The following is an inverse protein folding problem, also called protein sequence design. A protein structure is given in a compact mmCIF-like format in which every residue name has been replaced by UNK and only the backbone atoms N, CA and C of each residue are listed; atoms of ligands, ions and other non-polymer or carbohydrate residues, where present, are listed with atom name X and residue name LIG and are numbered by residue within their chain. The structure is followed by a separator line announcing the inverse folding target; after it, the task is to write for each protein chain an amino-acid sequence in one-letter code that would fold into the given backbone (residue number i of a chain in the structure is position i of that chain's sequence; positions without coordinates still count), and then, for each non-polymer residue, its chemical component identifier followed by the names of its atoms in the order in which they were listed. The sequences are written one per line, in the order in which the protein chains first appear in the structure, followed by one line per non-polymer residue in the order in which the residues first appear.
data_IF_226083989690
#
_entry.id   IF_226083989690
#
_cell.length_a   1.000
_cell.length_b   1.000
_cell.length_c   1.000
_cell.angle_alpha   90.00
_cell.angle_beta   90.00
_cell.angle_gamma   90.00
#
_symmetry.space_group_name_H-M   'P 1'
#
loop_
_entity.id
_entity.type
_entity.pdbx_description
1 polymer ?
#
# COMPACT_ATOMS: atom_id res chain seq x y z
N UNK A 1 1.18 16.58 -18.93
CA UNK A 1 -0.24 15.88 -18.75
C UNK A 1 -1.10 16.97 -18.19
N UNK A 2 -0.86 18.49 -18.32
CA UNK A 2 -1.51 19.53 -17.68
C UNK A 2 -1.29 19.48 -16.27
N UNK A 3 -1.00 18.83 -15.27
CA UNK A 3 -0.45 18.32 -14.22
C UNK A 3 0.59 19.33 -13.43
N UNK A 4 0.58 20.35 -12.46
CA UNK A 4 1.68 21.17 -11.93
C UNK A 4 1.47 21.37 -10.28
N UNK A 5 0.91 20.17 -9.60
CA UNK A 5 1.00 19.55 -8.44
C UNK A 5 1.65 18.11 -8.40
N UNK A 6 2.39 17.82 -7.48
CA UNK A 6 2.60 16.28 -7.12
C UNK A 6 2.81 16.21 -5.58
N UNK A 7 1.99 15.26 -4.96
CA UNK A 7 2.17 14.74 -3.80
C UNK A 7 3.53 13.85 -3.35
N UNK A 8 4.31 13.90 -2.32
CA UNK A 8 5.62 13.04 -2.30
C UNK A 8 5.61 12.74 -0.91
N UNK A 9 5.77 11.52 -0.66
CA UNK A 9 6.25 10.69 1.02
C UNK A 9 6.70 9.82 0.51
N UNK A 10 7.41 9.02 1.51
CA UNK A 10 8.71 8.42 1.90
C UNK A 10 7.93 7.36 2.83
N UNK A 11 8.58 6.16 2.60
CA UNK A 11 8.96 5.01 3.59
C UNK A 11 9.56 5.31 5.08
N UNK A 12 9.73 4.26 6.10
CA UNK A 12 10.57 4.49 6.84
C UNK A 12 12.47 3.86 6.55
N UNK A 13 12.43 3.87 5.93
CA UNK A 13 14.06 3.85 5.34
C UNK A 13 14.70 5.01 5.86
N UNK A 14 16.13 4.41 6.39
CA UNK A 14 17.43 5.24 6.22
C UNK A 14 17.60 6.56 5.00
N UNK A 15 17.33 5.98 3.96
CA UNK A 15 17.78 6.71 2.61
C UNK A 15 16.55 7.86 2.56
N UNK A 16 15.62 7.74 3.31
CA UNK A 16 14.32 8.15 2.94
C UNK A 16 14.64 9.68 2.88
N UNK A 17 14.98 10.23 4.29
CA UNK A 17 14.59 11.40 4.43
C UNK A 17 16.02 12.41 2.69
N UNK A 18 16.98 11.86 3.23
CA UNK A 18 17.79 12.19 1.61
C UNK A 18 16.92 12.66 0.41
N UNK A 19 17.03 11.29 -0.01
CA UNK A 19 16.45 11.42 -1.17
C UNK A 19 14.85 11.70 -1.41
N UNK A 20 14.21 12.04 -0.21
CA UNK A 20 13.07 12.87 -0.77
C UNK A 20 14.02 14.48 -0.87
N UNK A 21 14.38 14.88 -0.34
CA UNK A 21 15.27 16.33 -0.11
C UNK A 21 15.32 16.49 -1.56
N UNK A 22 15.89 15.53 -2.19
CA UNK A 22 16.79 15.27 -3.78
C UNK A 22 15.29 15.49 -4.80
N UNK A 23 14.70 13.97 -4.81
CA UNK A 23 13.37 14.49 -5.20
C UNK A 23 12.49 15.60 -5.38
N UNK A 24 11.94 16.27 -4.28
CA UNK A 24 11.17 17.77 -3.84
C UNK A 24 11.84 18.59 -5.21
N UNK A 25 13.51 18.76 -4.74
CA UNK A 25 14.20 19.64 -5.51
C UNK A 25 13.97 19.63 -6.91
N UNK A 26 14.42 18.30 -7.60
CA UNK A 26 13.80 18.19 -8.75
C UNK A 26 13.30 18.85 -9.37
N UNK A 27 11.83 18.19 -8.73
CA UNK A 27 10.36 18.57 -8.93
C UNK A 27 10.31 20.04 -9.23
N UNK A 28 10.38 20.96 -8.08
CA UNK A 28 10.43 21.63 -7.92
C UNK A 28 11.27 23.12 -9.30
N UNK A 29 12.03 22.29 -9.30
CA UNK A 29 12.98 23.50 -10.53
C UNK A 29 12.44 23.12 -12.11
N UNK A 30 11.37 22.42 -12.25
CA UNK A 30 10.40 22.29 -13.18
C UNK A 30 9.45 22.97 -13.21
N UNK A 31 8.99 23.83 -12.30
CA UNK A 31 8.04 25.14 -12.08
C UNK A 31 6.89 23.67 -11.18
N UNK A 32 6.51 22.63 -11.24
CA UNK A 32 5.63 21.54 -10.40
C UNK A 32 5.74 22.06 -8.39
N UNK A 33 4.79 22.44 -8.37
CA UNK A 33 4.32 22.46 -6.59
C UNK A 33 4.38 21.21 -5.96
N UNK A 34 5.00 21.17 -4.95
CA UNK A 34 4.84 20.08 -3.72
C UNK A 34 4.44 19.97 -2.79
N UNK A 35 2.92 19.42 -2.54
CA UNK A 35 2.83 19.38 -1.18
C UNK A 35 3.58 17.49 -0.70
N UNK A 36 4.31 18.04 0.21
CA UNK A 36 5.21 16.94 0.93
C UNK A 36 4.21 16.32 1.90
N UNK A 37 4.02 14.81 1.93
CA UNK A 37 3.32 14.51 3.35
C UNK A 37 4.79 13.62 4.06
N UNK A 38 5.54 13.61 3.89
CA UNK A 38 6.98 12.91 4.72
C UNK A 38 6.64 11.63 4.74
N UNK A 39 6.71 10.94 5.99
CA UNK A 39 6.67 9.51 6.27
C UNK A 39 5.46 8.89 6.58
N UNK A 40 5.06 8.69 5.47
CA UNK A 40 3.22 7.88 5.33
C UNK A 40 3.74 6.25 4.66
N UNK A 41 2.45 6.01 4.80
CA UNK A 41 2.39 4.52 3.46
C UNK A 41 2.14 4.35 2.43
N UNK A 42 2.65 3.66 1.33
CA UNK A 42 2.17 3.96 0.19
C UNK A 42 0.91 3.75 -0.26
N UNK A 43 -0.17 3.40 0.39
CA UNK A 43 -1.43 3.59 0.04
C UNK A 43 -2.08 4.97 0.85
N UNK A 44 -1.40 5.60 1.72
CA UNK A 44 -1.80 7.07 2.09
C UNK A 44 -1.45 7.90 1.44
N UNK A 45 -0.25 7.60 0.43
CA UNK A 45 -0.07 8.73 -0.35
C UNK A 45 -0.51 8.68 -2.07
N UNK A 46 -1.17 6.98 -2.05
CA UNK A 46 -1.72 7.24 -3.16
C UNK A 46 -3.36 7.75 -2.46
N UNK A 47 -3.84 8.03 -1.33
CA UNK A 47 -5.31 8.56 -0.85
C UNK A 47 -4.95 9.65 -0.69
N UNK A 48 -4.29 10.34 -0.35
CA UNK A 48 -3.45 11.87 -1.22
C UNK A 48 -3.56 12.29 -2.39
N UNK A 49 -2.99 11.78 -3.37
CA UNK A 49 -3.05 11.39 -4.83
C UNK A 49 -4.55 11.91 -5.21
N UNK A 50 -4.92 10.71 -4.63
CA UNK A 50 -6.72 10.43 -5.16
C UNK A 50 -7.73 11.57 -4.92
N UNK A 51 -6.93 12.48 -3.69
CA UNK A 51 -8.26 13.61 -3.06
C UNK A 51 -7.67 14.75 -3.75
N UNK A 52 -6.62 14.68 -3.92
CA UNK A 52 -5.63 16.31 -5.06
C UNK A 52 -6.19 16.15 -6.32
N UNK A 53 -6.44 17.58 -6.83
CA UNK A 53 -7.28 17.71 -8.16
C UNK A 53 -6.49 17.59 -8.96
N UNK A 54 -4.61 16.91 -8.78
CA UNK A 54 -3.54 17.17 -9.86
C UNK A 54 -3.70 15.67 -10.09
N UNK A 55 -3.84 14.51 -8.99
CA UNK A 55 -4.28 13.15 -9.05
C UNK A 55 -2.75 12.53 -9.27
N UNK A 56 -1.85 13.26 -8.92
CA UNK A 56 -0.49 13.39 -8.92
C UNK A 56 0.21 12.71 -7.82
N UNK A 57 1.45 11.51 -7.28
CA UNK A 57 1.88 11.46 -6.16
C UNK A 57 2.97 10.59 -6.62
N UNK A 58 4.44 10.75 -5.72
CA UNK A 58 5.59 10.19 -6.28
C UNK A 58 5.61 9.62 -4.58
N UNK A 59 5.83 8.27 -4.31
CA UNK A 59 6.42 7.26 -2.96
C UNK A 59 7.71 7.05 -3.27
N UNK A 60 8.72 7.56 -1.96
CA UNK A 60 9.69 6.98 -2.38
C UNK A 60 9.65 5.87 -1.13
N UNK A 61 10.06 4.51 -1.58
CA UNK A 61 10.05 3.11 -0.95
C UNK A 61 10.80 2.59 -1.51
N UNK A 62 11.65 1.21 -0.91
CA UNK A 62 11.61 0.09 -1.50
C UNK A 62 10.94 -0.98 -1.21
N UNK A 63 9.96 -0.66 -0.86
CA UNK A 63 8.96 -1.86 -0.32
C UNK A 63 9.31 -2.66 0.74
N UNK A 64 9.69 -4.29 0.25
CA UNK A 64 9.79 -5.24 1.38
C UNK A 64 11.70 -5.51 1.14
N UNK A 65 12.61 -4.69 -0.05
CA UNK A 65 13.40 -5.44 0.17
C UNK A 65 14.20 -5.01 1.35
N UNK A 66 15.54 -5.47 1.14
CA UNK A 66 16.34 -5.29 2.27
C UNK A 66 17.05 -3.53 3.06
N UNK A 67 17.62 -3.23 3.51
CA UNK A 67 17.60 -1.74 4.58
C UNK A 67 18.19 -0.94 3.17
N UNK A 68 18.87 -1.59 1.99
CA UNK A 68 19.69 -0.95 1.31
C UNK A 68 19.37 -0.20 0.01
N UNK A 69 18.15 -0.91 -0.30
CA UNK A 69 17.61 -0.82 -1.51
C UNK A 69 16.56 0.73 -1.28
N UNK A 70 16.13 1.30 -1.89
CA UNK A 70 15.02 2.27 -2.08
C UNK A 70 14.41 2.32 -3.37
N UNK A 71 13.35 2.98 -3.46
CA UNK A 71 12.76 3.15 -5.32
C UNK A 71 11.70 4.20 -5.42
N UNK A 72 10.99 4.29 -6.27
CA UNK A 72 9.99 5.30 -6.39
C UNK A 72 8.77 4.47 -7.06
N UNK A 73 7.31 4.97 -6.39
CA UNK A 73 6.23 4.66 -7.16
C UNK A 73 5.57 5.43 -7.71
N UNK A 74 5.26 6.04 -9.08
CA UNK A 74 4.98 7.02 -9.32
C UNK A 74 3.07 6.88 -9.87
N UNK A 75 2.88 7.93 -9.53
CA UNK A 75 1.13 7.88 -10.08
C UNK A 75 1.22 9.53 -11.20
N UNK A 76 0.76 9.46 -12.11
CA UNK A 76 0.63 11.06 -12.71
C UNK A 76 -0.58 11.02 -13.64
N UNK A 77 -1.75 11.84 -12.74
CA UNK A 77 -3.02 12.60 -13.66
C UNK A 77 -3.26 11.15 -13.40
N UNK A 78 -3.44 10.62 -12.28
CA UNK A 78 -4.47 9.01 -12.09
C UNK A 78 -4.02 7.85 -12.46
N UNK A 79 -2.96 7.98 -13.29
CA UNK A 79 -2.29 6.30 -14.25
C UNK A 79 -1.34 6.34 -13.20
N UNK A 80 -1.07 5.38 -12.74
CA UNK A 80 0.00 4.17 -12.18
C UNK A 80 0.99 4.12 -13.42
N UNK A 81 1.89 4.69 -13.23
CA UNK A 81 3.08 4.40 -14.38
C UNK A 81 4.46 2.57 -14.03
N UNK A 82 3.92 2.32 -15.08
CA UNK A 82 4.53 1.31 -15.77
C UNK A 82 5.16 1.12 -17.25
N UNK A 83 6.33 0.00 -17.62
CA UNK A 83 6.63 -0.38 -18.77
C UNK A 83 7.17 1.00 -19.70
N UNK A 84 6.85 0.88 -20.84
CA UNK A 84 7.50 2.41 -21.61
C UNK A 84 7.48 3.53 -21.00
N UNK A 85 6.00 4.35 -20.02
CA UNK A 85 6.02 5.25 -19.73
C UNK A 85 6.99 5.42 -18.62
N UNK A 86 7.92 4.40 -17.85
CA UNK A 86 8.82 4.64 -16.88
C UNK A 86 10.42 4.73 -17.61
N UNK A 87 10.42 3.96 -18.74
CA UNK A 87 11.47 4.29 -19.70
C UNK A 87 11.45 5.59 -20.45
N UNK A 88 10.32 6.44 -20.97
CA UNK A 88 10.16 7.80 -21.01
C UNK A 88 10.92 8.96 -20.04
N UNK A 89 10.29 8.55 -19.03
CA UNK A 89 11.38 9.20 -17.64
C UNK A 89 12.53 8.95 -17.83
N UNK A 90 13.49 7.55 -17.94
CA UNK A 90 14.75 7.52 -17.81
C UNK A 90 15.33 8.04 -19.39
N UNK A 91 14.38 8.15 -20.51
CA UNK A 91 15.34 8.72 -22.01
C UNK A 91 14.85 10.50 -21.63
N UNK A 92 14.07 10.91 -20.59
CA UNK A 92 14.04 12.15 -20.54
C UNK A 92 15.89 12.60 -19.78
N UNK A 93 15.96 11.90 -18.88
CA UNK A 93 17.03 12.35 -18.36
C UNK A 93 18.32 12.24 -19.08
N UNK A 94 18.13 10.54 -20.03
CA UNK A 94 19.58 10.58 -20.92
C UNK A 94 19.48 11.90 -21.78
N UNK A 95 18.17 12.25 -22.31
CA UNK A 95 18.59 13.32 -23.52
C UNK A 95 18.80 15.23 -22.87
N UNK A 96 18.84 15.09 -21.26
CA UNK A 96 18.68 16.04 -20.63
C UNK A 96 17.30 17.21 -20.89
N UNK A 97 16.11 16.82 -21.64
CA UNK A 97 14.90 17.02 -22.08
C UNK A 97 14.47 16.99 -20.12
N UNK A 98 14.65 18.11 -19.79
CA UNK A 98 13.46 19.17 -18.94
C UNK A 98 12.97 20.31 -18.90
N UNK A 99 11.91 20.17 -18.03
CA UNK A 99 11.28 21.56 -17.91
C UNK A 99 12.03 22.36 -17.01
N UNK A 100 11.89 23.57 -17.64
CA UNK A 100 12.77 24.61 -16.06
C UNK A 100 11.30 26.07 -15.36
N UNK A 101 11.59 25.82 -14.25
CA UNK A 101 10.88 26.81 -13.62
C UNK A 101 10.86 26.76 -12.24
N UNK A 102 9.93 27.46 -11.28
CA UNK A 102 10.42 27.66 -10.09
C UNK A 102 8.59 27.41 -9.14
N UNK A 103 8.87 25.74 -8.85
CA UNK A 103 7.35 25.12 -7.94
C UNK A 103 7.52 26.37 -6.77
N UNK A 104 6.37 25.77 -6.10
CA UNK A 104 6.50 26.06 -4.40
C UNK A 104 5.69 24.53 -3.86
N UNK A 105 6.72 24.53 -2.83
CA UNK A 105 6.58 23.26 -2.04
C UNK A 105 5.51 23.68 -0.36
N UNK A 106 4.77 22.88 0.11
CA UNK A 106 3.98 22.78 1.21
C UNK A 106 4.12 21.25 1.89
N UNK A 107 3.61 21.46 3.53
CA UNK A 107 3.87 20.27 4.04
C UNK A 107 2.50 20.26 4.93
N UNK A 108 1.61 18.90 4.57
CA UNK A 108 1.05 18.74 5.21
C UNK A 108 1.02 17.36 6.33
N UNK A 109 0.01 17.15 7.00
CA UNK A 109 -0.18 15.98 7.83
C UNK A 109 -1.45 15.53 7.36
N UNK A 110 -1.78 14.26 6.80
CA UNK A 110 -2.73 13.45 6.14
C UNK A 110 -3.47 12.32 6.87
N UNK A 111 -1.85 11.27 7.74
CA UNK A 111 -2.73 10.71 8.38
C UNK A 111 -3.97 10.63 9.46
N UNK A 112 -4.18 11.32 9.80
CA UNK A 112 -5.32 11.57 10.68
C UNK A 112 -6.90 11.60 9.75
N UNK A 113 -6.50 12.38 8.19
CA UNK A 113 -7.53 12.29 7.64
C UNK A 113 -8.05 10.68 7.23
N UNK A 114 -6.99 10.34 6.59
CA UNK A 114 -7.05 9.01 6.04
C UNK A 114 -7.62 7.86 6.90
N UNK A 115 -7.17 8.18 8.36
CA UNK A 115 -7.76 7.26 9.34
C UNK A 115 -9.17 7.55 9.89
N UNK A 116 -9.58 8.64 9.37
CA UNK A 116 -10.98 9.05 9.45
C UNK A 116 -11.99 9.21 8.50
N UNK A 117 -11.31 8.98 7.71
CA UNK A 117 -12.07 8.16 6.31
C UNK A 117 -12.47 6.42 6.49
N UNK A 118 -11.28 6.08 6.56
CA UNK A 118 -11.47 4.39 7.04
C UNK A 118 -12.49 4.48 7.82
N UNK A 119 -12.32 5.03 9.12
CA UNK A 119 -13.27 4.21 10.69
C UNK A 119 -14.46 5.18 10.34
N UNK A 120 -15.02 6.22 9.44
CA UNK A 120 -15.93 6.60 9.20
C UNK A 120 -16.68 5.51 8.45
N UNK A 121 -16.16 5.21 7.94
CA UNK A 121 -17.23 4.18 6.73
C UNK A 121 -17.03 2.38 7.19
N UNK A 122 -15.82 2.18 8.41
CA UNK A 122 -15.54 0.59 8.40
C UNK A 122 -16.49 0.37 10.02
N UNK A 123 -17.49 -0.10 10.07
CA UNK A 123 -17.75 -0.78 11.57
C UNK A 123 -17.79 -2.34 11.63
N UNK A 124 -17.19 -2.48 13.45
CA UNK A 124 -16.83 -3.46 13.76
C UNK A 124 -18.21 -3.99 14.45
N UNK A 125 -18.79 -5.44 14.48
CA UNK A 125 -19.69 -5.70 15.11
C UNK A 125 -19.63 -6.13 16.44
N UNK A 126 -18.53 -6.19 16.50
CA UNK A 126 -17.70 -6.38 17.68
C UNK A 126 -16.35 -5.99 18.03
N UNK A 127 -15.99 -5.90 19.01
CA UNK A 127 -14.23 -5.83 19.34
C UNK A 127 -13.53 -7.26 18.64
N UNK A 128 -12.52 -6.93 18.65
CA UNK A 128 -11.70 -7.91 18.06
C UNK A 128 -10.28 -8.15 18.77
N UNK A 129 -9.86 -9.16 19.44
CA UNK A 129 -8.12 -9.00 19.95
C UNK A 129 -7.17 -9.38 18.50
N UNK A 130 -6.49 -8.52 18.34
CA UNK A 130 -5.73 -7.62 16.98
C UNK A 130 -4.37 -8.39 17.08
N UNK A 131 -3.03 -9.09 16.58
CA UNK A 131 -1.87 -9.11 17.02
C UNK A 131 -1.14 -8.42 15.35
N UNK A 132 -0.63 -7.15 15.45
CA UNK A 132 -0.16 -6.45 14.37
C UNK A 132 1.45 -6.32 14.44
N UNK A 133 1.63 -7.29 13.11
CA UNK A 133 2.91 -6.86 12.93
C UNK A 133 3.75 -6.06 12.00
N UNK A 134 4.16 -5.11 11.86
CA UNK A 134 4.73 -4.34 11.10
C UNK A 134 6.30 -4.65 10.53
N UNK A 135 7.19 -5.22 10.87
CA UNK A 135 8.07 -5.63 10.56
C UNK A 135 9.22 -4.79 10.67
N UNK A 136 8.95 -3.69 11.82
CA UNK A 136 9.69 -2.59 11.39
C UNK A 136 9.39 -1.44 10.00
N UNK A 137 8.91 -1.67 9.71
CA UNK A 137 8.23 -1.03 8.46
C UNK A 137 7.33 0.15 9.10
N UNK A 138 6.61 1.11 8.16
CA UNK A 138 6.17 2.64 8.22
C UNK A 138 4.53 2.16 8.68
N UNK A 139 4.26 1.24 8.07
CA UNK A 139 2.73 0.47 8.53
C UNK A 139 2.71 0.72 9.94
N UNK A 140 3.70 1.00 10.61
CA UNK A 140 3.41 0.96 12.48
C UNK A 140 2.73 2.13 12.64
N UNK A 141 3.05 3.32 11.53
CA UNK A 141 2.62 4.51 12.29
C UNK A 141 1.35 4.78 11.76
N UNK A 142 0.32 3.64 11.20
CA UNK A 142 -1.09 3.88 10.76
C UNK A 142 -1.73 2.72 11.45
N UNK A 143 -1.12 1.60 11.40
CA UNK A 143 -1.69 0.16 11.64
C UNK A 143 -2.73 0.06 13.12
N UNK A 144 -1.29 0.30 14.31
CA UNK A 144 -1.92 -0.04 15.30
C UNK A 144 -3.19 1.23 15.84
N UNK A 145 -2.98 2.68 15.39
CA UNK A 145 -3.73 3.59 15.85
C UNK A 145 -5.28 3.20 14.60
N UNK A 146 -5.43 2.61 13.56
CA UNK A 146 -6.40 2.62 12.64
C UNK A 146 -7.14 1.58 13.64
N UNK A 147 -6.71 0.30 13.69
CA UNK A 147 -7.31 -0.72 14.18
C UNK A 147 -7.80 -0.12 16.01
N UNK A 148 -6.97 0.30 17.02
CA UNK A 148 -7.54 1.06 18.06
C UNK A 148 -8.81 1.71 18.02
N UNK A 149 -8.81 2.85 16.64
CA UNK A 149 -9.94 3.53 16.18
C UNK A 149 -11.50 2.84 16.08
N UNK A 150 -10.70 1.37 15.18
CA UNK A 150 -12.37 0.74 15.11
C UNK A 150 -12.20 -0.24 15.98
N UNK A 151 -11.85 -0.11 17.27
CA UNK A 151 -12.31 -0.93 18.67
C UNK A 151 -11.72 -2.00 18.96
N UNK A 152 -10.33 -2.52 18.11
CA UNK A 152 -10.17 -3.94 18.76
C UNK A 152 -9.35 -3.20 19.75
N UNK A 153 -8.59 -4.64 20.67
CA UNK A 153 -7.81 -4.64 21.34
C UNK A 153 -6.56 -5.14 21.00
N UNK A 154 -5.07 -3.88 20.12
CA UNK A 154 -4.69 -4.42 19.70
C UNK A 154 -3.11 -4.70 20.41
N UNK A 155 -2.78 -5.77 20.22
CA UNK A 155 -0.76 -6.02 20.41
C UNK A 155 0.36 -5.95 19.43
N UNK A 156 1.07 -5.01 19.91
CA UNK A 156 1.61 -4.88 18.99
C UNK A 156 2.92 -5.75 18.77
N UNK A 157 3.41 -5.64 17.42
CA UNK A 157 5.02 -6.63 17.17
C UNK A 157 5.38 -5.70 16.15
N UNK A 158 6.83 -5.32 16.73
CA UNK A 158 7.33 -4.75 15.65
C UNK A 158 7.15 -3.38 14.99
N UNK A 159 6.37 -3.17 15.51
CA UNK A 159 5.29 -1.37 14.96
C UNK A 159 6.35 -0.19 15.11
N UNK A 160 7.47 0.04 15.63
CA UNK A 160 8.26 0.93 16.12
C UNK A 160 8.94 0.93 14.28
N UNK A 161 8.99 2.24 13.95
CA UNK A 161 9.78 2.23 12.50
C UNK A 161 11.19 2.57 12.87
N UNK A 162 11.85 1.33 12.37
CA UNK A 162 13.51 0.98 12.33
C UNK A 162 13.87 0.53 10.71
N UNK A 163 14.02 1.76 10.07
CA UNK A 163 14.72 1.41 8.55
C UNK A 163 15.98 0.63 8.38
N UNK A 164 16.26 -0.21 9.61
CA UNK A 164 17.50 -1.45 10.12
C UNK A 164 16.66 -3.09 10.05
N UNK A 165 15.53 -2.54 9.79
CA UNK A 165 14.89 -4.24 9.67
C UNK A 165 15.21 -5.03 10.55
N UNK A 166 15.72 -4.44 12.15
CA UNK A 166 16.48 -5.71 12.99
C UNK A 166 15.77 -7.17 13.53
N UNK A 167 14.41 -7.21 13.25
CA UNK A 167 14.09 -8.53 13.37
C UNK A 167 13.56 -9.35 12.53
N UNK A 168 12.75 -9.14 11.72
CA UNK A 168 13.10 -9.87 10.57
C UNK A 168 12.48 -8.94 9.04
N UNK A 169 12.79 -9.41 7.88
CA UNK A 169 12.69 -8.62 6.96
C UNK A 169 10.53 -7.97 6.73
N UNK A 170 10.49 -7.14 6.47
CA UNK A 170 8.67 -6.70 5.99
C UNK A 170 8.65 -7.71 5.31
N UNK A 171 8.24 -8.91 5.29
CA UNK A 171 7.91 -9.40 3.38
C UNK A 171 6.86 -10.53 4.45
N UNK A 172 5.57 -10.21 4.23
CA UNK A 172 4.60 -11.25 5.14
C UNK A 172 4.39 -12.58 3.80
N UNK A 173 4.91 -12.35 2.26
CA UNK A 173 4.46 -13.02 1.32
C UNK A 173 5.68 -14.77 1.66
N UNK A 174 6.77 -14.20 2.81
CA UNK A 174 7.52 -15.24 3.38
C UNK A 174 7.15 -16.09 4.48
N UNK A 175 6.62 -17.33 4.95
CA UNK A 175 6.05 -17.63 5.73
C UNK A 175 6.67 -17.66 7.00
N UNK A 176 8.05 -17.69 6.73
CA UNK A 176 9.40 -17.85 8.20
C UNK A 176 9.45 -16.19 8.73
N UNK A 177 8.63 -15.59 7.81
CA UNK A 177 8.33 -13.78 8.17
C UNK A 177 7.22 -13.67 9.56
N UNK A 178 5.98 -14.87 9.20
CA UNK A 178 5.25 -14.96 10.09
C UNK A 178 5.25 -15.71 11.32
N UNK A 179 6.82 -16.40 11.65
CA UNK A 179 6.51 -17.36 12.36
C UNK A 179 6.14 -16.96 14.13
N UNK A 180 6.95 -15.79 13.99
CA UNK A 180 6.13 -15.19 16.10
C UNK A 180 4.97 -14.89 15.66
N UNK A 181 4.43 -14.18 14.78
CA UNK A 181 3.18 -13.44 14.62
C UNK A 181 2.07 -14.56 15.05
N UNK A 182 2.08 -15.90 14.29
CA UNK A 182 1.81 -17.26 14.46
C UNK A 182 1.59 -17.98 15.61
N UNK A 183 2.97 -17.66 16.84
CA UNK A 183 2.90 -18.18 17.48
C UNK A 183 2.06 -17.09 18.77
N UNK A 184 2.23 -15.79 18.60
CA UNK A 184 1.81 -14.74 19.48
C UNK A 184 0.35 -15.11 19.17
N UNK A 185 -0.32 -14.90 18.39
CA UNK A 185 -1.84 -15.53 17.81
C UNK A 185 -2.15 -16.51 18.90
N UNK A 186 -1.57 -17.64 19.01
CA UNK A 186 -2.08 -18.70 19.71
C UNK A 186 -1.97 -18.34 20.96
N UNK A 187 -0.52 -17.67 21.60
CA UNK A 187 -0.55 -17.34 23.09
C UNK A 187 -1.35 -16.72 23.53
N UNK A 188 -1.66 -15.20 23.11
CA UNK A 188 -2.65 -14.42 23.18
C UNK A 188 -4.10 -14.42 22.88
N UNK A 189 -4.26 -15.63 22.50
CA UNK A 189 -5.46 -16.07 21.57
C UNK A 189 -6.83 -15.08 20.77
N UNK A 190 -5.89 -14.28 20.22
CA UNK A 190 -6.14 -13.38 19.37
C UNK A 190 -6.95 -13.95 18.62
N UNK A 191 -8.18 -12.98 17.88
CA UNK A 191 -8.79 -13.37 16.71
C UNK A 191 -8.42 -13.59 15.21
N UNK A 192 -7.77 -12.65 15.29
CA UNK A 192 -6.60 -12.58 13.59
C UNK A 192 -4.76 -11.97 14.44
N UNK A 193 -4.27 -12.24 13.76
CA UNK A 193 -2.51 -11.79 13.52
C UNK A 193 -2.59 -11.59 12.19
N UNK A 194 -2.16 -10.09 11.76
CA UNK A 194 -2.05 -9.04 10.06
C UNK A 194 -0.46 -8.52 10.48
N UNK A 195 -0.04 -9.43 9.19
CA UNK A 195 1.46 -8.57 9.21
C UNK A 195 1.23 -7.87 8.14
N UNK A 196 2.53 -6.47 7.67
CA UNK A 196 2.58 -6.12 6.92
C UNK A 196 3.95 -5.57 5.94
N UNK A 197 3.75 -5.65 5.21
CA UNK A 197 5.44 -5.22 4.33
C UNK A 197 5.77 -3.73 4.62
N UNK A 198 6.99 -3.35 4.15
CA UNK A 198 7.73 -2.31 4.85
C UNK A 198 7.11 -1.02 4.18
N UNK A 199 6.43 -0.85 3.43
CA UNK A 199 5.19 0.28 2.84
C UNK A 199 3.77 0.43 2.77
N UNK A 200 3.55 -1.29 3.69
CA UNK A 200 2.02 -1.22 3.56
C UNK A 200 1.22 -1.27 2.67
N UNK A 201 1.55 -1.81 1.68
CA UNK A 201 0.68 -2.09 0.48
C UNK A 201 0.22 -3.64 0.15
N UNK A 202 0.70 -4.39 1.25
CA UNK A 202 0.68 -5.86 1.21
C UNK A 202 -0.17 -6.07 2.27
N UNK A 203 -0.80 -7.19 3.26
CA UNK A 203 -0.78 -8.37 3.82
C UNK A 203 -1.13 -9.04 4.26
N UNK A 204 -0.89 -10.01 5.36
CA UNK A 204 -0.45 -11.30 5.49
C UNK A 204 -1.40 -11.47 6.60
N UNK A 205 -2.25 -12.49 6.88
CA UNK A 205 -3.20 -12.72 7.53
C UNK A 205 -2.97 -14.09 8.27
N UNK A 206 -3.05 -14.19 9.58
CA UNK A 206 -2.97 -15.10 10.40
C UNK A 206 -4.07 -15.54 11.42
N UNK A 207 -5.00 -16.54 11.23
CA UNK A 207 -6.01 -17.28 12.04
C UNK A 207 -5.63 -17.65 13.12
N UNK A 208 -7.03 -17.84 13.89
CA UNK A 208 -6.75 -17.63 15.58
C UNK A 208 -6.05 -18.72 16.13
N UNK A 209 -5.85 -19.90 14.84
CA UNK A 209 -5.29 -21.42 14.92
C UNK A 209 -3.86 -21.62 14.37
N UNK A 210 -3.07 -20.03 13.85
CA UNK A 210 -1.79 -20.11 13.73
C UNK A 210 -2.37 -20.40 11.90
N UNK A 211 -2.94 -20.43 11.35
CA UNK A 211 -3.06 -20.79 9.88
C UNK A 211 -2.79 -19.83 9.01
N UNK A 212 -1.89 -19.85 7.85
CA UNK A 212 -1.46 -18.33 7.10
C UNK A 212 -2.45 -19.20 5.99
N UNK A 213 -3.31 -17.52 5.86
CA UNK A 213 -4.09 -17.48 4.90
C UNK A 213 -3.33 -16.88 3.44
N UNK A 214 -3.26 -17.51 2.29
CA UNK A 214 -3.09 -16.94 1.05
C UNK A 214 -3.39 -16.18 0.40
N UNK A 215 -3.44 -15.30 -0.29
CA UNK A 215 -4.02 -13.70 -0.25
C UNK A 215 -5.00 -14.43 -1.52
N UNK A 216 -4.79 -15.33 -2.38
CA UNK A 216 -6.16 -15.76 -2.99
C UNK A 216 -7.21 -15.71 -2.47
N UNK A 217 -7.41 -17.03 -1.56
CA UNK A 217 -7.91 -17.10 -0.29
C UNK A 217 -8.45 -16.12 0.42
N UNK A 218 -7.92 -15.05 0.70
CA UNK A 218 -8.50 -13.68 1.42
C UNK A 218 -9.51 -12.83 0.34
N UNK A 219 -9.04 -12.80 -1.00
CA UNK A 219 -9.55 -12.09 -1.54
C UNK A 219 -10.71 -12.98 -2.42
N UNK A 220 -11.09 -14.32 -1.66
CA UNK A 220 -12.55 -15.38 -2.38
C UNK A 220 -13.51 -14.40 -1.21
N UNK A 221 -12.74 -14.18 -0.03
CA UNK A 221 -13.86 -13.92 0.89
C UNK A 221 -14.08 -11.99 0.37
N UNK A 222 -13.44 -11.51 0.53
CA UNK A 222 -13.55 -9.89 -0.49
C UNK A 222 -14.78 -10.21 -1.66
N UNK A 223 -14.13 -11.32 -2.67
CA UNK A 223 -15.60 -11.12 -3.43
C UNK A 223 -16.54 -11.68 -3.11
N UNK A 224 -16.92 -12.53 -2.65
CA UNK A 224 -18.13 -13.05 -1.60
C UNK A 224 -19.18 -11.40 -0.61
N UNK A 225 -18.11 -11.26 -0.47
CA UNK A 225 -18.90 -9.84 0.21
C UNK A 225 -19.06 -8.71 -0.88
N UNK A 226 -18.61 -8.15 -1.56
CA UNK A 226 -18.82 -7.27 -2.66
C UNK A 226 -19.87 -7.43 -3.32
N UNK A 227 -19.62 -8.93 -3.78
CA UNK A 227 -20.69 -9.18 -5.00
C UNK A 227 -22.02 -9.52 -4.10
N UNK A 228 -22.31 -9.39 -3.03
CA UNK A 228 -23.60 -9.33 -2.45
C UNK A 228 -24.30 -7.88 -2.93
N UNK A 229 -23.42 -6.45 -2.79
CA UNK A 229 -23.74 -5.41 -2.74
C UNK A 229 -23.28 -4.84 -3.95
N UNK A 230 -22.78 -5.63 -5.20
CA UNK A 230 -22.50 -4.99 -6.63
C UNK A 230 -22.69 -6.38 -7.05
N UNK A 231 -23.60 -6.85 -7.48
CA UNK A 231 -23.69 -8.54 -8.32
C UNK A 231 -23.01 -7.91 -10.31
N UNK A 232 -22.84 -9.05 -10.72
CA UNK A 232 -22.42 -8.89 -12.05
C UNK A 232 -21.18 -7.95 -12.28
N UNK A 233 -20.52 -7.64 -11.42
CA UNK A 233 -19.45 -6.95 -11.30
C UNK A 233 -18.20 -7.63 -11.70
N UNK A 234 -16.67 -7.06 -12.23
CA UNK A 234 -15.52 -8.15 -12.24
C UNK A 234 -14.62 -7.90 -11.29
N UNK A 235 -14.48 -9.22 -10.65
CA UNK A 235 -13.01 -9.39 -9.93
C UNK A 235 -11.92 -9.50 -10.68
N UNK A 236 -11.06 -8.99 -10.83
CA UNK A 236 -9.56 -9.16 -11.49
C UNK A 236 -8.83 -9.67 -10.41
N UNK A 237 -7.60 -11.18 -10.87
CA UNK A 237 -6.63 -10.92 -10.22
C UNK A 237 -5.34 -11.87 -10.78
N UNK A 238 -4.54 -12.42 -10.52
CA UNK A 238 -3.41 -12.72 -11.35
C UNK A 238 -3.58 -14.29 -11.43
N UNK A 239 -2.05 -14.61 -12.12
CA UNK A 239 -2.03 -15.64 -12.89
C UNK A 239 -1.40 -17.07 -11.79
N UNK A 240 -1.02 -16.14 -10.62
CA UNK A 240 -0.43 -17.22 -9.66
C UNK A 240 -1.77 -17.96 -8.63
N UNK A 241 -2.88 -16.79 -8.82
CA UNK A 241 -4.11 -17.17 -7.75
C UNK A 241 -4.94 -18.54 -8.17
N UNK A 242 -5.29 -19.29 -7.21
CA UNK A 242 -5.45 -20.83 -7.22
C UNK A 242 -6.92 -20.37 -7.96
N UNK A 243 -7.18 -21.74 -8.60
CA UNK A 243 -7.98 -21.62 -10.07
C UNK A 243 -9.72 -21.85 -9.01
N UNK A 244 -9.67 -22.37 -7.54
CA UNK A 244 -11.10 -22.31 -7.18
C UNK A 244 -11.50 -20.57 -6.91
N UNK A 245 -10.59 -19.41 -6.95
CA UNK A 245 -11.13 -18.27 -7.15
C UNK A 245 -12.21 -17.99 -7.75
N UNK A 246 -12.18 -18.24 -9.20
CA UNK A 246 -12.63 -17.97 -10.48
C UNK A 246 -14.02 -18.79 -9.93
N UNK A 247 -14.10 -20.04 -9.60
CA UNK A 247 -15.40 -21.07 -9.33
C UNK A 247 -16.06 -19.90 -8.08
N UNK A 248 -15.53 -19.43 -7.41
CA UNK A 248 -15.90 -18.94 -6.15
C UNK A 248 -17.06 -17.56 -6.86
N UNK A 249 -15.61 -16.82 -7.25
CA UNK A 249 -16.39 -15.71 -8.00
C UNK A 249 -17.63 -15.80 -8.78
N UNK A 250 -17.43 -17.13 -10.15
CA UNK A 250 -19.07 -17.38 -10.62
C UNK A 250 -20.41 -17.60 -10.15
N UNK A 251 -19.58 -18.62 -9.02
CA UNK A 251 -20.97 -19.10 -7.97
C UNK A 251 -21.61 -17.54 -6.73
N UNK A 252 -20.88 -16.73 -7.02
CA UNK A 252 -21.36 -15.36 -6.33
C UNK A 252 -21.93 -14.82 -7.16
N UNK A 253 -22.08 -14.67 -8.93
CA UNK A 253 -22.31 -13.79 -9.38
C UNK A 253 -21.83 -12.84 -10.18
N UNK A 254 -20.94 -13.23 -9.71
CA UNK A 254 -19.28 -11.71 -10.76
C UNK A 254 -18.68 -12.63 -11.62
N UNK A 255 -18.10 -11.72 -12.49
CA UNK A 255 -16.99 -11.61 -13.58
C UNK A 255 -15.70 -12.65 -13.22
N UNK A 256 -15.17 -13.39 -13.34
CA UNK A 256 -14.21 -13.60 -12.93
C UNK A 256 -12.91 -13.19 -14.18
N UNK A 257 -12.05 -12.33 -13.94
CA UNK A 257 -10.91 -12.00 -14.71
C UNK A 257 -9.31 -12.05 -14.30
N UNK A 258 -9.06 -13.42 -14.64
CA UNK A 258 -7.48 -13.64 -14.96
C UNK A 258 -6.56 -12.54 -16.04
N UNK A 259 -5.63 -11.67 -14.96
CA UNK A 259 -5.07 -11.09 -15.56
C UNK A 259 -2.87 -11.12 -15.10
N UNK A 260 -2.23 -10.28 -15.77
CA UNK A 260 -1.12 -10.37 -15.72
C UNK A 260 -0.42 -10.11 -14.29
N UNK A 261 0.66 -10.19 -13.62
CA UNK A 261 0.91 -10.65 -12.35
C UNK A 261 1.44 -9.30 -11.98
N UNK A 262 1.20 -8.17 -11.38
CA UNK A 262 2.09 -7.09 -11.22
C UNK A 262 1.35 -5.64 -10.80
N UNK A 263 1.39 -5.37 -9.82
CA UNK A 263 0.49 -4.39 -9.16
C UNK A 263 -0.07 -3.02 -9.87
N UNK A 264 0.48 -2.59 -10.84
CA UNK A 264 0.94 -1.38 -11.50
C UNK A 264 -0.41 -1.79 -12.94
N UNK A 265 0.06 -3.08 -13.62
CA UNK A 265 -0.76 -3.67 -14.16
C UNK A 265 -2.52 -4.17 -13.79
N UNK A 266 -2.67 -4.39 -12.45
CA UNK A 266 -3.95 -4.45 -12.07
C UNK A 266 -4.67 -3.51 -11.97
N UNK A 267 -3.72 -2.55 -11.50
CA UNK A 267 -4.16 -0.88 -11.48
C UNK A 267 -4.71 -0.23 -12.42
N UNK A 268 -3.73 -0.70 -13.65
CA UNK A 268 -4.10 -0.03 -15.34
C UNK A 268 -5.81 -0.75 -15.28
N UNK A 269 -5.70 -1.94 -15.26
CA UNK A 269 -6.77 -2.94 -15.84
C UNK A 269 -8.05 -3.02 -14.75
N UNK A 270 -8.09 -2.58 -13.94
CA UNK A 270 -8.98 -1.92 -12.91
C UNK A 270 -9.94 -0.42 -13.71
N UNK A 271 -8.70 0.34 -13.93
CA UNK A 271 -9.28 1.52 -14.13
C UNK A 271 -9.61 1.37 -15.92
N UNK A 272 -9.31 0.69 -16.67
CA UNK A 272 -9.80 0.31 -18.20
C UNK A 272 -11.42 -0.44 -18.14
N UNK A 273 -11.60 -1.19 -16.85
CA UNK A 273 -13.03 -1.86 -16.51
C UNK A 273 -14.42 -0.74 -16.09
N UNK A 274 -13.47 0.69 -15.39
CA UNK A 274 -14.33 1.26 -14.22
C UNK A 274 -15.07 0.89 -13.38
#
# INVERSE_FOLDING_TARGET
RGQNTVAVGRDGRISGPELLQALIAGILATGCNIVNIDEVTTPILYYAAAIMESHSGVMLSGSHNPPNYNGIKIVIGGETLYGEAIQKLHNRIVKKDFKFGSGKASQIEIIDDYLQRVTGDVKLARPLKVIIDCGNGVGGLVAPKLFRMLGCEVTELYCEVDGNFPHHQPDPSVPKNLEELVELVKAKKADVGLAFDGDADRVGVVTEKGEIIAADRLLMLFAIDFLTRHPGMTITFDVKCTKHLAEQITKHGGVPLMYKTGHSLIKSKMQELG
#
